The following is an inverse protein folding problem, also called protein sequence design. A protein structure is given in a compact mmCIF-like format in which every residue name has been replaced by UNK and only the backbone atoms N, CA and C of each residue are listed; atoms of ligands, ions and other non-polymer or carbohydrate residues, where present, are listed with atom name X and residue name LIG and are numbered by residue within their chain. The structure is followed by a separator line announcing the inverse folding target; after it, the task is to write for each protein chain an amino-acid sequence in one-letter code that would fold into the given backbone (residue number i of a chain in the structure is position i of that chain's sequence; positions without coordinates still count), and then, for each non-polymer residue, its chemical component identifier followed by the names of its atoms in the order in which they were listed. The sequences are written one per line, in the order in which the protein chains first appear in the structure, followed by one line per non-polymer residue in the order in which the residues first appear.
data_IF_345559677483
#
_entry.id   IF_345559677483
#
_cell.length_a   1.000
_cell.length_b   1.000
_cell.length_c   1.000
_cell.angle_alpha   90.00
_cell.angle_beta   90.00
_cell.angle_gamma   90.00
#
_symmetry.space_group_name_H-M   'P 1'
#
loop_
_entity.id
_entity.type
_entity.pdbx_description
1 polymer ?
#
# COMPACT_ATOMS: atom_id res chain seq x y z
N UNK A 1 -22.19 -50.99 -6.00
CA UNK A 1 -20.91 -49.99 -5.18
C UNK A 1 -20.47 -49.49 -5.49
N UNK A 2 -20.69 -48.36 -5.40
CA UNK A 2 -20.07 -46.59 -5.28
C UNK A 2 -18.52 -46.35 -5.81
N UNK A 3 -17.93 -45.41 -6.56
CA UNK A 3 -18.07 -43.97 -5.90
C UNK A 3 -18.21 -42.99 -7.08
N UNK A 4 -18.87 -42.51 -6.65
CA UNK A 4 -18.92 -41.18 -7.32
C UNK A 4 -17.91 -40.19 -6.80
N UNK A 5 -17.39 -39.28 -8.22
CA UNK A 5 -16.03 -38.42 -7.94
C UNK A 5 -16.82 -36.79 -7.36
N UNK A 6 -16.31 -36.46 -6.15
CA UNK A 6 -16.97 -35.44 -5.77
C UNK A 6 -16.50 -34.01 -6.28
N UNK A 7 -17.31 -32.96 -6.78
CA UNK A 7 -17.63 -31.95 -6.11
C UNK A 7 -16.57 -30.96 -6.35
N UNK A 8 -16.63 -30.02 -7.64
CA UNK A 8 -16.15 -28.32 -7.55
C UNK A 8 -15.21 -28.34 -7.26
N UNK A 9 -14.38 -27.66 -8.51
CA UNK A 9 -12.76 -26.96 -8.05
C UNK A 9 -12.90 -25.82 -6.93
N UNK A 10 -12.89 -25.79 -6.14
CA UNK A 10 -12.13 -24.69 -4.81
C UNK A 10 -12.35 -23.52 -5.77
N UNK A 11 -12.87 -22.25 -5.70
CA UNK A 11 -12.34 -21.13 -6.03
C UNK A 11 -11.17 -21.07 -5.84
N UNK A 12 -10.37 -20.49 -6.56
CA UNK A 12 -9.03 -20.35 -6.57
C UNK A 12 -8.71 -19.26 -5.16
N UNK A 13 -8.60 -19.25 -4.11
CA UNK A 13 -8.37 -18.51 -2.83
C UNK A 13 -7.32 -17.73 -3.47
N UNK A 14 -7.16 -16.35 -4.12
CA UNK A 14 -6.14 -15.80 -3.90
C UNK A 14 -5.63 -15.30 -2.81
N UNK A 15 -4.52 -14.82 -2.74
CA UNK A 15 -3.97 -13.90 -1.58
C UNK A 15 -4.92 -12.48 -1.54
N UNK A 16 -5.22 -12.43 -2.49
CA UNK A 16 -5.89 -10.74 -2.60
C UNK A 16 -7.65 -11.09 -2.32
N UNK A 17 -8.12 -12.33 -2.80
CA UNK A 17 -9.38 -12.60 -2.11
C UNK A 17 -9.72 -12.71 -0.23
N UNK A 18 -8.64 -13.31 0.40
CA UNK A 18 -8.56 -12.90 1.00
C UNK A 18 -8.59 -11.96 1.84
N UNK A 19 -8.09 -10.61 1.15
CA UNK A 19 -7.54 -9.33 1.80
C UNK A 19 -8.51 -9.21 2.03
N UNK A 20 -9.49 -9.10 0.52
CA UNK A 20 -10.83 -8.27 0.44
C UNK A 20 -11.68 -8.81 1.49
N UNK A 21 -11.79 -9.84 1.70
CA UNK A 21 -13.08 -10.63 2.91
C UNK A 21 -12.62 -9.92 3.70
N UNK A 22 -10.99 -9.99 4.45
CA UNK A 22 -11.09 -9.58 5.62
C UNK A 22 -11.38 -8.00 5.69
N UNK A 23 -10.82 -7.07 4.75
CA UNK A 23 -11.28 -5.47 4.88
C UNK A 23 -12.64 -5.20 5.28
N UNK A 24 -13.40 -6.24 4.04
CA UNK A 24 -14.88 -6.22 4.44
C UNK A 24 -15.34 -6.70 6.16
N UNK A 25 -14.79 -7.67 6.49
CA UNK A 25 -15.10 -7.79 8.00
C UNK A 25 -14.45 -7.25 9.02
N UNK A 26 -13.21 -6.28 8.58
CA UNK A 26 -12.67 -5.56 9.58
C UNK A 26 -13.79 -4.07 9.61
N UNK A 27 -14.29 -3.37 7.94
CA UNK A 27 -15.31 -2.38 8.09
C UNK A 27 -15.97 -2.60 8.66
N UNK A 28 -16.82 -4.27 8.94
CA UNK A 28 -18.52 -4.27 9.38
C UNK A 28 -18.75 -4.36 10.46
N UNK A 29 -17.68 -5.57 11.35
CA UNK A 29 -18.03 -5.55 12.87
C UNK A 29 -16.46 -4.90 13.96
N UNK A 30 -15.62 -4.19 12.91
CA UNK A 30 -14.06 -3.55 13.91
C UNK A 30 -13.68 -4.38 13.84
N UNK A 31 -11.93 -4.14 13.63
CA UNK A 31 -10.55 -5.04 13.32
C UNK A 31 -10.73 -5.90 14.81
N UNK A 32 -10.83 -5.07 15.94
CA UNK A 32 -10.66 -5.47 17.26
C UNK A 32 -11.70 -7.05 17.36
N UNK A 33 -12.81 -6.84 17.22
CA UNK A 33 -14.07 -8.07 16.93
C UNK A 33 -13.61 -9.37 16.05
N UNK A 34 -12.73 -9.09 15.02
CA UNK A 34 -12.70 -9.85 14.28
C UNK A 34 -11.36 -11.19 14.41
N UNK A 35 -11.94 -12.44 14.49
CA UNK A 35 -10.38 -13.54 14.86
C UNK A 35 -9.76 -13.71 13.47
N UNK A 36 -8.95 -14.24 13.24
CA UNK A 36 -8.36 -14.98 12.18
C UNK A 36 -9.26 -16.16 11.72
N UNK A 37 -9.47 -16.76 12.61
CA UNK A 37 -10.87 -18.11 12.40
C UNK A 37 -12.45 -17.42 11.88
N UNK A 38 -12.65 -15.83 11.87
CA UNK A 38 -13.39 -15.38 11.02
C UNK A 38 -12.89 -15.61 10.05
N UNK A 39 -12.12 -14.83 9.57
CA UNK A 39 -11.62 -14.42 8.60
C UNK A 39 -11.42 -15.57 7.69
N UNK A 40 -10.67 -16.86 8.28
CA UNK A 40 -10.44 -18.13 7.57
C UNK A 40 -11.75 -18.60 7.06
N UNK A 41 -12.96 -18.69 7.79
CA UNK A 41 -14.32 -18.87 7.59
C UNK A 41 -15.03 -18.49 6.69
N UNK A 42 -14.47 -17.03 6.74
CA UNK A 42 -15.52 -16.19 5.33
C UNK A 42 -14.66 -16.25 4.42
N UNK A 43 -13.32 -16.70 4.02
CA UNK A 43 -12.57 -16.92 3.25
C UNK A 43 -12.74 -18.14 2.40
N UNK A 44 -13.42 -19.16 3.19
CA UNK A 44 -13.40 -20.66 2.79
C UNK A 44 -12.66 -21.45 3.14
N UNK A 45 -11.23 -21.22 3.88
CA UNK A 45 -10.07 -21.68 3.60
C UNK A 45 -9.75 -22.30 5.92
N UNK A 46 -9.16 -23.09 5.79
CA UNK A 46 -8.27 -23.10 7.07
C UNK A 46 -7.37 -22.31 7.86
N UNK A 47 -7.30 -21.59 9.20
CA UNK A 47 -6.68 -21.37 9.00
C UNK A 47 -4.95 -21.78 9.51
N UNK A 48 -4.83 -22.67 9.04
CA UNK A 48 -3.56 -23.15 8.60
C UNK A 48 -3.42 -22.53 7.31
N UNK A 49 -4.12 -22.28 6.39
CA UNK A 49 -4.07 -21.75 4.97
C UNK A 49 -4.20 -20.41 4.85
N UNK A 50 -4.29 -19.58 5.83
CA UNK A 50 -4.55 -18.00 6.42
C UNK A 50 -2.95 -18.08 6.50
N UNK A 51 -2.57 -18.28 7.53
CA UNK A 51 -0.63 -18.33 8.27
C UNK A 51 0.02 -18.78 6.64
N UNK A 52 -0.66 -19.53 5.99
CA UNK A 52 0.70 -19.29 4.86
C UNK A 52 0.94 -18.24 4.43
N UNK A 53 -0.27 -17.41 4.02
CA UNK A 53 -0.18 -16.29 3.49
C UNK A 53 0.30 -15.01 4.48
N UNK A 54 -0.30 -14.53 5.62
CA UNK A 54 0.05 -13.97 6.42
C UNK A 54 0.49 -14.33 7.20
N UNK A 55 1.67 -13.59 8.12
CA UNK A 55 2.27 -13.74 9.03
C UNK A 55 1.33 -13.54 10.73
N UNK A 56 0.30 -12.66 10.34
CA UNK A 56 -0.21 -12.25 11.50
C UNK A 56 -1.60 -11.42 10.89
N UNK A 57 -2.40 -11.46 11.89
CA UNK A 57 -4.00 -10.57 11.27
C UNK A 57 -3.92 -9.25 11.40
N UNK A 58 -2.75 -8.60 11.96
CA UNK A 58 -2.40 -7.13 11.37
C UNK A 58 -1.50 -6.92 10.00
N UNK A 59 -1.19 -8.41 9.04
CA UNK A 59 -0.33 -8.59 7.88
C UNK A 59 -1.33 -8.58 7.05
N UNK A 60 -2.82 -8.82 7.03
CA UNK A 60 -3.75 -9.13 6.06
C UNK A 60 -4.16 -8.09 5.48
N UNK A 61 -4.13 -6.69 6.19
CA UNK A 61 -5.06 -5.63 5.51
C UNK A 61 -3.91 -4.50 4.25
N UNK A 62 -2.24 -5.47 4.32
CA UNK A 62 -1.45 -5.15 3.53
C UNK A 62 -1.31 -6.12 2.62
N UNK A 63 -1.84 -7.32 2.32
CA UNK A 63 -1.87 -8.33 0.97
C UNK A 63 -0.62 -8.30 0.76
N UNK A 64 -0.43 -8.34 -0.24
CA UNK A 64 1.30 -8.57 -0.99
C UNK A 64 2.19 -7.46 -0.83
N UNK A 65 2.36 -6.90 0.12
CA UNK A 65 3.09 -5.98 -0.29
C UNK A 65 4.50 -5.99 -0.42
N UNK A 66 5.34 -7.15 -0.87
CA UNK A 66 6.44 -6.79 -1.71
C UNK A 66 6.58 -6.80 -2.54
N UNK A 67 5.26 -7.26 -3.62
CA UNK A 67 4.83 -7.30 -4.95
C UNK A 67 4.35 -5.88 -5.45
N UNK A 68 3.97 -4.78 -4.37
CA UNK A 68 3.68 -3.65 -4.47
C UNK A 68 4.63 -2.65 -4.25
N UNK A 69 5.88 -2.97 -3.33
CA UNK A 69 7.05 -2.57 -3.40
C UNK A 69 7.82 -3.07 -4.81
N UNK A 70 7.87 -3.78 -4.87
CA UNK A 70 8.16 -4.32 -6.60
C UNK A 70 7.58 -3.47 -7.46
N UNK A 71 6.70 -3.84 -7.93
CA UNK A 71 6.20 -2.52 -8.42
C UNK A 71 6.24 -1.02 -8.24
N UNK A 72 6.58 -0.54 -7.15
CA UNK A 72 7.32 0.78 -7.07
C UNK A 72 8.48 0.54 -7.93
N UNK A 73 9.28 0.15 -7.37
CA UNK A 73 10.85 0.19 -7.86
C UNK A 73 11.00 0.00 -9.11
N UNK A 74 9.83 -0.88 -10.31
CA UNK A 74 9.66 -0.47 -11.29
C UNK A 74 9.43 0.70 -12.15
N UNK A 75 8.39 0.98 -11.40
CA UNK A 75 8.04 2.83 -11.66
C UNK A 75 8.48 3.58 -11.74
N UNK A 76 9.79 3.60 -10.87
CA UNK A 76 10.90 4.33 -10.41
C UNK A 76 11.91 4.22 -11.37
N UNK A 77 12.30 3.15 -11.52
CA UNK A 77 13.81 2.85 -12.67
C UNK A 77 13.17 2.51 -13.64
N UNK A 78 12.05 2.69 -14.45
CA UNK A 78 11.55 2.99 -15.82
C UNK A 78 11.65 4.79 -16.02
N UNK A 79 11.55 5.73 -14.99
CA UNK A 79 12.15 6.79 -15.10
C UNK A 79 13.33 7.17 -15.88
N UNK A 80 13.04 8.12 -17.30
CA UNK A 80 14.42 8.50 -18.10
C UNK A 80 14.95 8.92 -16.44
N UNK A 81 16.16 9.34 -16.80
CA UNK A 81 17.16 10.02 -15.60
C UNK A 81 17.51 11.01 -15.81
N UNK A 82 17.27 11.94 -17.60
CA UNK A 82 17.03 13.46 -17.61
C UNK A 82 15.56 13.85 -16.71
N UNK A 83 14.87 13.40 -16.43
CA UNK A 83 13.31 14.04 -16.04
C UNK A 83 14.07 14.51 -14.51
N UNK A 84 13.75 15.69 -14.01
CA UNK A 84 13.73 16.01 -12.77
C UNK A 84 13.65 15.49 -12.13
N UNK A 85 13.95 15.30 -10.53
CA UNK A 85 14.20 13.99 -9.24
C UNK A 85 12.75 14.24 -8.92
N UNK A 86 12.36 15.33 -8.36
CA UNK A 86 10.92 15.97 -7.85
C UNK A 86 9.96 15.31 -9.13
N UNK A 87 9.99 15.68 -10.45
CA UNK A 87 8.47 15.55 -11.28
C UNK A 87 8.47 13.86 -11.47
N UNK A 88 10.05 13.06 -11.83
CA UNK A 88 9.88 11.93 -11.25
C UNK A 88 9.50 11.19 -10.08
N UNK A 89 9.48 11.72 -8.78
CA UNK A 89 9.11 11.01 -7.68
C UNK A 89 7.08 11.18 -7.61
N UNK A 90 6.71 12.52 -8.32
CA UNK A 90 5.73 13.04 -8.26
C UNK A 90 5.34 11.82 -9.27
N UNK A 91 5.62 11.75 -10.11
CA UNK A 91 4.99 10.70 -11.59
C UNK A 91 4.75 9.59 -10.89
N UNK A 92 5.99 8.52 -10.25
CA UNK A 92 5.69 7.50 -9.62
C UNK A 92 4.72 7.56 -8.40
N UNK A 93 4.51 8.31 -7.54
CA UNK A 93 3.59 8.89 -6.79
C UNK A 93 2.42 8.64 -7.19
N UNK A 94 2.02 8.83 -8.09
CA UNK A 94 0.43 9.22 -8.45
C UNK A 94 -0.10 7.63 -9.55
N UNK A 95 1.58 7.72 -10.16
CA UNK A 95 1.17 5.90 -11.22
C UNK A 95 1.11 4.77 -9.75
N UNK A 96 1.67 4.97 -9.17
CA UNK A 96 1.73 3.81 -7.51
C UNK A 96 0.15 3.85 -6.97
N UNK A 97 -0.44 4.98 -6.85
CA UNK A 97 -1.71 5.43 -6.40
C UNK A 97 -3.22 5.07 -7.36
N UNK A 98 -2.41 4.78 -8.34
CA UNK A 98 -3.85 4.90 -9.32
C UNK A 98 -4.34 3.52 -9.55
N UNK A 99 -6.27 3.54 -9.65
CA UNK A 99 -6.73 2.46 -9.97
C UNK A 99 -8.20 2.56 -10.48
N UNK A 100 -8.41 1.83 -10.98
CA UNK A 100 -10.26 1.86 -11.48
C UNK A 100 -11.17 2.39 -10.06
N UNK A 101 -12.16 2.74 -10.61
CA UNK A 101 -13.77 3.21 -9.74
C UNK A 101 -13.90 1.93 -8.96
N UNK A 102 -13.93 0.67 -9.54
CA UNK A 102 -14.18 -0.29 -8.34
C UNK A 102 -12.96 -0.99 -7.09
N UNK A 103 -12.02 -0.63 -7.72
CA UNK A 103 -10.21 -0.85 -7.03
C UNK A 103 -10.10 0.29 -6.28
N UNK A 104 -10.79 1.32 -6.74
CA UNK A 104 -10.74 2.92 -5.72
C UNK A 104 -11.25 2.31 -4.45
N UNK A 105 -12.85 2.64 -4.94
CA UNK A 105 -13.89 2.16 -3.48
C UNK A 105 -13.42 0.99 -2.20
N UNK A 106 -12.89 -0.08 -3.12
CA UNK A 106 -12.03 -1.11 -2.27
C UNK A 106 -10.91 -0.68 -1.42
N UNK A 107 -10.61 -0.26 -2.04
CA UNK A 107 -8.90 0.87 -1.61
C UNK A 107 -9.36 1.62 -0.66
N UNK A 108 -10.03 2.61 -1.05
CA UNK A 108 -10.63 3.14 0.37
C UNK A 108 -10.90 2.97 1.51
N UNK A 109 -11.95 1.72 1.29
CA UNK A 109 -12.25 1.06 2.55
C UNK A 109 -10.34 0.21 2.97
N UNK A 110 -10.00 -0.21 2.49
CA UNK A 110 -8.36 -0.62 2.99
C UNK A 110 -7.79 0.18 3.81
N UNK A 111 -8.08 1.55 2.96
CA UNK A 111 -7.01 3.06 4.07
C UNK A 111 -7.79 3.07 5.03
N UNK A 112 -9.10 3.23 5.39
CA UNK A 112 -9.93 3.60 6.51
C UNK A 112 -9.05 2.67 7.40
N UNK A 113 -9.38 1.34 6.92
CA UNK A 113 -9.53 -0.04 8.32
C UNK A 113 -7.62 0.26 8.69
N UNK A 114 -6.80 0.51 7.86
CA UNK A 114 -5.47 0.87 8.11
C UNK A 114 -5.38 2.13 8.90
N UNK A 115 -5.83 2.68 8.49
CA UNK A 115 -5.65 4.65 9.16
C UNK A 115 -6.32 4.75 10.52
N UNK A 116 -7.05 4.23 10.71
CA UNK A 116 -8.55 4.13 11.65
C UNK A 116 -8.13 3.27 12.87
N UNK A 117 -7.32 2.22 12.47
CA UNK A 117 -7.30 1.32 13.56
C UNK A 117 -5.63 1.73 13.96
N UNK A 118 -5.92 1.85 15.49
CA UNK A 118 -4.59 2.45 16.78
C UNK A 118 -3.20 1.02 16.38
N UNK A 119 -4.21 -0.16 16.25
CA UNK A 119 -3.46 -1.92 15.98
C UNK A 119 -2.35 -1.21 14.76
N UNK A 120 -3.32 -1.37 13.59
CA UNK A 120 -2.45 -1.06 12.67
C UNK A 120 -1.83 0.05 11.98
N UNK A 121 -1.97 0.95 12.81
CA UNK A 121 -1.00 2.31 12.62
C UNK A 121 0.21 1.56 13.37
N UNK A 122 0.25 0.94 14.78
CA UNK A 122 1.68 0.50 15.17
C UNK A 122 2.09 -0.55 13.84
N UNK A 123 1.80 -1.25 13.76
CA UNK A 123 1.76 -2.14 12.68
C UNK A 123 2.43 -1.80 11.50
N UNK A 124 2.16 -0.33 11.00
CA UNK A 124 2.17 -0.30 9.26
C UNK A 124 3.41 0.83 9.88
N UNK A 125 4.28 1.10 10.57
CA UNK A 125 5.35 2.12 10.55
C UNK A 125 6.94 0.92 10.23
N UNK A 126 6.38 -0.80 10.42
CA UNK A 126 7.72 -1.48 9.45
C UNK A 126 6.95 -1.26 7.86
N UNK A 127 5.85 -1.23 7.85
CA UNK A 127 5.34 -1.57 5.85
C UNK A 127 6.17 0.05 5.31
N UNK A 128 5.87 0.76 5.85
CA UNK A 128 6.14 2.47 5.36
C UNK A 128 7.67 1.99 5.59
N UNK A 129 8.31 1.73 6.42
CA UNK A 129 9.77 1.14 5.87
C UNK A 129 10.11 1.11 4.87
N UNK A 130 9.83 -0.13 4.76
CA UNK A 130 10.37 -1.22 3.29
C UNK A 130 9.64 0.51 2.05
N UNK A 131 8.59 0.68 2.08
CA UNK A 131 8.18 1.55 0.98
C UNK A 131 9.34 2.42 0.69
N UNK A 132 9.80 3.92 2.13
CA UNK A 132 10.65 4.57 2.63
C UNK A 132 12.19 3.88 1.62
N UNK A 133 12.59 3.17 2.08
CA UNK A 133 13.90 2.58 1.85
C UNK A 133 13.75 2.18 -0.03
N UNK A 134 12.72 2.31 -0.56
CA UNK A 134 12.88 1.97 -2.52
C UNK A 134 12.84 3.75 -2.62
N UNK A 135 11.94 4.43 -1.72
CA UNK A 135 12.31 5.70 -2.74
C UNK A 135 13.63 6.50 -2.03
N UNK A 136 14.20 6.13 -0.77
CA UNK A 136 15.86 6.41 -0.76
C UNK A 136 16.92 5.56 -1.72
N UNK A 137 16.48 4.59 -2.03
CA UNK A 137 17.29 3.73 -3.07
C UNK A 137 17.25 4.90 -4.20
N UNK A 138 15.86 4.97 -4.44
CA UNK A 138 16.07 5.53 -5.77
C UNK A 138 16.70 6.96 -6.21
N UNK A 139 16.27 7.78 -4.79
CA UNK A 139 17.17 8.97 -4.53
C UNK A 139 18.70 8.95 -4.51
N UNK A 140 19.13 7.92 -4.03
CA UNK A 140 20.44 7.69 -3.64
C UNK A 140 21.09 7.31 -4.83
N UNK A 141 20.45 7.11 -5.76
CA UNK A 141 21.43 6.63 -7.35
C UNK A 141 21.03 7.84 -8.27
N UNK A 142 20.31 8.66 -8.12
CA UNK A 142 19.89 10.04 -8.93
C UNK A 142 21.28 11.05 -8.58
N UNK A 143 21.76 10.90 -7.10
CA UNK A 143 22.14 11.96 -5.97
C UNK A 143 23.83 11.11 -5.78
N UNK A 144 24.32 10.00 -6.92
CA UNK A 144 24.99 9.41 -6.25
C UNK A 144 25.83 9.30 -4.98
N UNK A 145 25.05 9.21 -4.03
CA UNK A 145 25.17 9.14 -2.86
C UNK A 145 25.14 7.93 -1.95
N UNK A 146 25.06 7.42 -0.93
CA UNK A 146 24.44 6.24 0.13
C UNK A 146 23.06 6.43 0.07
N UNK A 147 22.15 5.35 0.69
CA UNK A 147 20.57 5.45 0.53
C UNK A 147 20.64 6.00 2.32
N UNK A 148 21.44 5.64 3.11
CA UNK A 148 21.50 5.92 4.41
C UNK A 148 21.87 7.88 4.32
N UNK A 149 22.25 8.06 3.51
CA UNK A 149 22.86 9.82 3.97
C UNK A 149 21.52 10.74 3.82
N UNK A 150 22.00 11.86 4.77
CA UNK A 150 20.62 12.42 4.79
C UNK A 150 19.59 12.95 3.98
N UNK A 151 19.99 13.16 3.03
CA UNK A 151 19.08 13.89 2.05
C UNK A 151 18.00 12.61 0.96
N UNK A 152 18.79 11.41 0.62
CA UNK A 152 17.86 10.44 0.21
C UNK A 152 16.52 10.10 1.61
N UNK A 153 17.21 9.78 2.18
CA UNK A 153 16.11 9.32 3.71
C UNK A 153 15.31 10.61 4.03
N UNK A 154 15.59 12.10 3.50
CA UNK A 154 14.52 13.37 4.15
C UNK A 154 13.71 13.08 3.29
N UNK A 155 14.31 13.09 1.97
CA UNK A 155 13.37 12.91 0.74
C UNK A 155 12.15 11.32 0.91
N UNK A 156 12.59 10.43 1.66
CA UNK A 156 11.42 9.20 1.58
C UNK A 156 10.80 9.40 3.19
N UNK A 157 11.25 10.41 3.87
CA UNK A 157 9.81 10.18 5.02
C UNK A 157 8.80 11.79 4.40
N UNK A 158 9.88 12.77 3.91
CA UNK A 158 8.66 13.65 3.15
C UNK A 158 7.97 13.01 1.65
N UNK A 159 7.89 12.09 1.45
CA UNK A 159 7.07 11.40 0.42
C UNK A 159 6.30 10.74 1.13
N UNK A 160 6.54 10.01 2.49
CA UNK A 160 6.00 9.25 3.14
C UNK A 160 4.53 10.15 4.03
N UNK A 161 5.26 11.64 3.98
CA UNK A 161 4.20 12.54 4.66
C UNK A 161 3.78 12.82 4.14
N UNK A 162 3.61 13.77 2.47
CA UNK A 162 2.67 13.57 1.40
C UNK A 162 1.99 12.15 1.34
N UNK A 163 2.24 11.39 1.22
CA UNK A 163 1.18 10.10 1.01
C UNK A 163 0.13 10.06 1.72
N UNK A 164 0.88 10.12 3.45
CA UNK A 164 -0.56 9.73 4.12
C UNK A 164 -1.48 10.94 4.82
N UNK A 165 -0.91 12.39 4.22
CA UNK A 165 -1.55 13.02 4.42
C UNK A 165 -2.97 13.73 3.40
N UNK A 166 -2.57 13.12 1.90
CA UNK A 166 -2.99 13.12 1.01
C UNK A 166 -4.48 12.07 0.85
N UNK A 167 -3.62 10.39 1.80
CA UNK A 167 -4.64 9.41 2.29
C UNK A 167 -5.63 9.97 3.34
N UNK A 168 -5.23 10.73 4.39
CA UNK A 168 -5.93 11.07 5.30
C UNK A 168 -7.44 12.14 4.88
N UNK A 169 -6.98 13.19 4.03
CA UNK A 169 -7.51 14.30 3.48
C UNK A 169 -8.80 13.40 2.63
N UNK A 170 -8.26 12.54 1.53
CA UNK A 170 -9.01 11.73 0.67
C UNK A 170 -10.12 10.91 1.49
N UNK A 171 -9.83 10.84 2.81
CA UNK A 171 -10.47 9.52 3.57
C UNK A 171 -11.30 10.42 4.11
N UNK A 172 -11.33 11.70 4.22
CA UNK A 172 -12.36 12.66 5.51
C UNK A 172 -13.14 13.35 4.37
N UNK A 173 -13.33 13.12 3.14
CA UNK A 173 -13.51 14.01 2.03
C UNK A 173 -13.72 13.29 0.62
N UNK A 174 -15.19 12.61 0.79
CA UNK A 174 -15.77 11.44 -0.47
C UNK A 174 -15.85 12.18 -1.52
N UNK A 175 -15.92 13.55 -1.56
CA UNK A 175 -15.77 14.71 -2.86
C UNK A 175 -14.52 14.61 -3.78
N UNK A 176 -13.15 14.32 -2.86
CA UNK A 176 -12.06 14.68 -3.20
C UNK A 176 -11.67 12.71 -4.09
N UNK A 177 -11.26 13.63 -4.96
CA UNK A 177 -9.96 12.11 -5.90
C UNK A 177 -8.84 12.03 -5.08
N UNK A 178 -8.17 10.32 -5.59
CA UNK A 178 -7.36 10.63 -4.44
C UNK A 178 -5.88 10.95 -5.75
N UNK A 179 -5.69 10.73 -6.44
CA UNK A 179 -4.46 11.48 -7.65
C UNK A 179 -4.98 13.19 -7.28
N UNK A 180 -5.96 13.93 -6.95
CA UNK A 180 -6.19 15.29 -6.61
C UNK A 180 -5.49 15.69 -5.26
N UNK A 181 -5.68 14.89 -4.45
CA UNK A 181 -5.34 15.06 -3.18
C UNK A 181 -3.59 14.67 -3.03
N UNK A 182 -3.15 13.57 -3.45
CA UNK A 182 -1.56 13.43 -3.58
C UNK A 182 -0.81 14.21 -4.46
N UNK A 183 -1.20 14.87 -5.46
CA UNK A 183 -0.74 15.99 -6.49
C UNK A 183 -0.75 16.97 -5.79
N UNK A 184 -1.90 17.45 -4.85
CA UNK A 184 -1.93 18.88 -4.07
C UNK A 184 -0.92 18.88 -2.80
N UNK A 185 -0.78 17.87 -2.36
CA UNK A 185 0.09 16.96 -1.02
C UNK A 185 1.35 17.34 -1.34
N UNK A 186 2.20 16.81 -2.80
CA UNK A 186 3.22 16.71 -2.93
C UNK A 186 3.36 18.43 -4.05
N UNK A 187 2.80 18.97 -4.46
CA UNK A 187 3.00 20.66 -4.62
C UNK A 187 3.31 21.11 -3.55
N UNK A 188 2.96 21.08 -2.37
CA UNK A 188 3.23 21.59 -1.37
C UNK A 188 4.75 21.74 -0.65
N UNK A 189 5.12 20.60 -1.31
CA UNK A 189 6.38 20.04 -0.77
C UNK A 189 7.70 20.12 -1.95
N UNK A 190 7.32 20.00 -3.34
CA UNK A 190 7.94 20.06 -4.43
C UNK A 190 9.20 20.75 -4.82
N UNK A 191 8.47 22.19 -4.80
CA UNK A 191 9.72 22.98 -4.56
C UNK A 191 11.06 22.82 -3.56
N UNK A 192 10.77 22.13 -3.09
CA UNK A 192 12.14 21.95 -2.18
C UNK A 192 12.82 20.72 -2.86
N UNK A 193 12.28 19.83 -3.50
CA UNK A 193 13.03 18.76 -4.24
C UNK A 193 13.31 19.28 -5.72
N UNK A 194 12.82 20.35 -6.63
CA UNK A 194 13.62 21.18 -7.39
C UNK A 194 15.23 21.31 -7.41
N UNK A 195 15.40 21.67 -5.79
CA UNK A 195 16.77 22.26 -5.54
C UNK A 195 17.76 20.63 -5.41
N UNK A 196 17.49 19.76 -5.48
CA UNK A 196 18.27 18.79 -5.02
C UNK A 196 18.59 17.99 -6.72
N UNK A 197 17.71 18.20 -7.28
CA UNK A 197 18.18 17.77 -8.88
C UNK A 197 18.37 18.50 -9.71
N UNK A 198 19.58 19.22 -9.63
CA UNK A 198 20.52 20.02 -10.43
C UNK A 198 21.65 20.03 -10.31
#
# INVERSE_FOLDING_TARGET
MTPQSRVGRRRSTTPHHITDVAIELFAARGFADVSVDDVAHAAGISRRTLFRYYASKNAIPWGDFDTHLAHLRELLDDVDPRVPLGEALRSALLAFNTFDDSETARHRQRMRVILQTAELQAYSMTMYAGWREVIAGFVAGRLECKTTDLAPQTVAWMMLAVALSAYEHWLSDESVTLPAALGNAFDVVGAGLERLGR
#
